data_IF_968366271486
#
_entry.id   IF_968366271486
#
_cell.length_a   1.000
_cell.length_b   1.000
_cell.length_c   1.000
_cell.angle_alpha   90.00
_cell.angle_beta   90.00
_cell.angle_gamma   90.00
#
_symmetry.space_group_name_H-M   'P 1'
#
loop_
_entity.id
_entity.type
_entity.pdbx_description
1 polymer ?
#
# COMPACT_ATOMS: atom_id res chain seq x y z
N UNK A 1 12.86 -39.35 -19.37
CA UNK A 1 12.39 -38.83 -18.22
C UNK A 1 10.96 -37.92 -18.57
N UNK A 2 9.44 -38.18 -19.12
CA UNK A 2 8.63 -37.75 -19.27
C UNK A 2 8.30 -36.48 -18.20
N UNK A 3 7.90 -35.04 -18.32
CA UNK A 3 7.64 -34.46 -17.43
C UNK A 3 5.90 -33.65 -17.67
N UNK A 4 5.47 -33.95 -16.92
CA UNK A 4 3.97 -33.87 -16.40
C UNK A 4 3.66 -32.61 -16.34
N UNK A 5 2.07 -31.89 -16.55
CA UNK A 5 1.51 -31.14 -16.25
C UNK A 5 2.13 -30.66 -14.55
N UNK A 6 1.94 -31.29 -13.66
CA UNK A 6 1.97 -31.30 -12.19
C UNK A 6 3.85 -31.05 -12.10
N UNK A 7 4.73 -31.29 -12.68
CA UNK A 7 6.10 -31.01 -12.76
C UNK A 7 6.41 -29.52 -12.98
N UNK A 8 5.60 -29.11 -14.03
CA UNK A 8 5.50 -27.61 -14.47
C UNK A 8 4.57 -26.85 -13.70
N UNK A 9 3.97 -26.91 -13.07
CA UNK A 9 2.92 -26.48 -11.47
C UNK A 9 3.64 -26.31 -10.31
N UNK A 10 4.05 -27.43 -10.17
CA UNK A 10 5.37 -27.27 -9.14
C UNK A 10 6.52 -26.50 -8.89
N UNK A 11 6.65 -26.59 -10.58
CA UNK A 11 8.05 -26.20 -10.56
C UNK A 11 7.71 -24.30 -10.19
N UNK A 12 6.52 -23.70 -10.95
CA UNK A 12 5.80 -22.28 -10.57
C UNK A 12 6.54 -21.43 -9.14
N UNK A 13 5.71 -22.94 -8.53
CA UNK A 13 5.97 -22.54 -7.05
C UNK A 13 7.37 -22.31 -6.26
N UNK A 14 8.01 -23.67 -6.66
CA UNK A 14 9.50 -23.83 -6.01
C UNK A 14 10.55 -22.33 -6.90
N UNK A 15 10.00 -22.02 -7.82
CA UNK A 15 10.87 -21.14 -8.46
C UNK A 15 10.70 -19.92 -7.66
N UNK A 16 9.29 -19.71 -7.21
CA UNK A 16 8.72 -18.18 -7.05
C UNK A 16 8.38 -18.03 -5.71
N UNK A 17 7.91 -18.87 -5.20
CA UNK A 17 7.49 -18.87 -3.61
C UNK A 17 8.95 -19.36 -2.88
N UNK A 18 9.30 -18.47 -2.07
CA UNK A 18 10.66 -19.00 -1.41
C UNK A 18 10.20 -19.56 -0.04
N UNK A 19 11.04 -20.13 0.36
CA UNK A 19 11.12 -20.57 2.15
C UNK A 19 10.91 -19.63 3.01
N UNK A 20 9.89 -19.67 3.80
CA UNK A 20 9.11 -18.74 4.53
C UNK A 20 8.33 -17.77 4.01
N UNK A 21 7.80 -17.94 3.11
CA UNK A 21 6.93 -17.07 1.93
C UNK A 21 5.60 -17.18 3.15
N UNK A 22 4.74 -15.99 3.18
CA UNK A 22 3.73 -15.96 3.54
C UNK A 22 2.56 -15.92 2.52
N UNK A 23 1.48 -16.42 2.55
CA UNK A 23 0.27 -15.92 1.46
C UNK A 23 -0.52 -14.98 2.24
N UNK A 24 -0.69 -14.08 1.14
CA UNK A 24 -1.29 -12.68 1.30
C UNK A 24 -2.54 -12.89 1.03
N UNK A 25 -3.52 -12.16 1.01
CA UNK A 25 -4.82 -11.74 0.81
C UNK A 25 -5.04 -12.02 -1.23
N UNK A 26 -5.39 -12.32 -1.98
CA UNK A 26 -5.66 -12.49 -3.05
C UNK A 26 -7.28 -12.52 -3.55
N UNK A 27 -7.57 -11.49 -4.81
CA UNK A 27 -9.16 -12.03 -5.09
C UNK A 27 -9.03 -12.73 -6.51
N UNK A 28 -9.75 -13.83 -6.33
CA UNK A 28 -9.68 -14.05 -7.79
C UNK A 28 -11.23 -13.92 -8.46
N UNK A 29 -11.67 -14.03 -9.97
CA UNK A 29 -12.35 -13.50 -10.62
C UNK A 29 -13.17 -14.93 -10.72
N UNK A 30 -14.69 -14.43 -10.17
CA UNK A 30 -15.53 -15.15 -10.55
C UNK A 30 -15.98 -16.06 -8.87
N UNK A 31 -16.31 -15.52 -8.16
CA UNK A 31 -16.14 -16.43 -6.61
C UNK A 31 -17.95 -17.69 -6.56
N UNK A 32 -18.48 -17.13 -7.30
CA UNK A 32 -19.57 -18.10 -7.45
C UNK A 32 -19.39 -19.66 -8.64
N UNK A 33 -19.26 -20.48 -8.33
CA UNK A 33 -19.00 -21.74 -9.17
C UNK A 33 -17.60 -22.15 -9.70
N UNK A 34 -17.17 -23.62 -9.74
CA UNK A 34 -15.99 -23.83 -10.56
C UNK A 34 -15.74 -23.89 -11.89
N UNK A 35 -16.24 -23.24 -13.14
CA UNK A 35 -16.29 -23.18 -14.24
C UNK A 35 -16.05 -21.81 -14.64
N UNK A 36 -14.68 -21.77 -15.63
CA UNK A 36 -14.65 -20.30 -16.12
C UNK A 36 -13.94 -19.10 -15.44
N UNK A 37 -12.99 -20.02 -14.61
CA UNK A 37 -12.24 -18.57 -13.53
C UNK A 37 -10.40 -18.15 -13.94
N UNK A 38 -10.22 -17.19 -13.48
CA UNK A 38 -8.75 -17.30 -13.00
C UNK A 38 -8.97 -17.22 -11.26
N UNK A 39 -8.29 -18.79 -10.92
CA UNK A 39 -7.67 -19.20 -9.57
C UNK A 39 -6.87 -18.42 -9.76
N UNK A 40 -6.07 -17.53 -8.15
CA UNK A 40 -4.83 -17.36 -8.12
C UNK A 40 -4.60 -17.35 -6.39
N UNK A 41 -3.15 -17.66 -6.40
CA UNK A 41 -2.85 -17.42 -4.99
C UNK A 41 -1.10 -16.02 -4.94
N UNK A 42 -1.50 -15.09 -3.57
CA UNK A 42 -0.27 -14.35 -3.69
C UNK A 42 0.36 -14.83 -2.88
N UNK A 43 1.42 -14.69 -2.75
CA UNK A 43 2.29 -15.01 -1.86
C UNK A 43 3.25 -13.44 -1.30
N UNK A 44 3.58 -13.21 -0.37
CA UNK A 44 4.76 -11.93 0.31
C UNK A 44 6.50 -12.78 0.75
N UNK A 45 7.47 -13.06 -0.05
CA UNK A 45 8.37 -13.69 -0.14
C UNK A 45 9.29 -12.61 0.97
N UNK A 46 10.51 -13.37 1.75
CA UNK A 46 11.12 -13.01 2.69
C UNK A 46 12.08 -12.15 2.27
N UNK A 47 11.83 -11.68 0.79
CA UNK A 47 13.01 -10.43 0.73
C UNK A 47 12.06 -9.23 0.23
N UNK A 48 10.77 -9.75 0.50
CA UNK A 48 9.12 -8.72 0.51
C UNK A 48 9.33 -8.76 -1.21
N UNK A 49 9.53 -9.31 -1.74
CA UNK A 49 8.75 -9.41 -2.93
C UNK A 49 7.32 -9.93 -3.14
N UNK A 50 6.36 -9.62 -3.93
CA UNK A 50 5.23 -10.40 -3.97
C UNK A 50 5.54 -11.66 -5.32
N UNK A 51 4.85 -12.56 -5.49
CA UNK A 51 4.92 -13.61 -6.14
C UNK A 51 3.04 -13.98 -6.60
N UNK A 52 2.48 -14.14 -7.42
CA UNK A 52 1.37 -14.02 -7.45
C UNK A 52 0.97 -15.06 -8.65
N UNK A 53 0.67 -16.31 -8.46
CA UNK A 53 0.45 -17.42 -9.37
C UNK A 53 -1.18 -17.59 -9.25
N UNK A 54 -1.30 -17.35 -10.88
CA UNK A 54 -2.51 -17.40 -12.03
C UNK A 54 -2.71 -18.78 -12.70
N UNK A 55 -3.93 -19.19 -12.29
CA UNK A 55 -4.33 -20.58 -13.72
C UNK A 55 -5.47 -20.27 -14.23
N UNK A 56 -5.87 -20.10 -15.55
CA UNK A 56 -7.08 -20.08 -16.50
C UNK A 56 -7.75 -21.31 -16.29
N UNK A 57 -8.70 -21.88 -15.35
CA UNK A 57 -9.56 -22.80 -15.69
C UNK A 57 -10.55 -23.13 -16.70
N UNK A 58 -10.63 -22.17 -17.46
CA UNK A 58 -11.31 -21.84 -18.91
C UNK A 58 -10.45 -22.64 -19.86
N UNK A 59 -11.29 -22.92 -20.88
CA UNK A 59 -10.60 -24.02 -22.26
C UNK A 59 -10.51 -22.55 -23.44
N UNK A 60 -10.45 -21.40 -22.92
CA UNK A 60 -10.29 -20.39 -23.56
C UNK A 60 -9.83 -18.95 -23.42
N UNK A 61 -9.00 -18.33 -23.63
CA UNK A 61 -8.25 -17.77 -23.02
C UNK A 61 -9.07 -16.51 -22.35
N UNK A 62 -8.55 -15.90 -21.25
CA UNK A 62 -9.60 -14.91 -20.71
C UNK A 62 -8.69 -14.01 -20.06
N UNK A 63 -8.69 -12.41 -19.94
CA UNK A 63 -8.18 -11.37 -20.09
C UNK A 63 -8.91 -11.01 -18.13
N UNK A 64 -7.73 -10.83 -17.26
CA UNK A 64 -7.89 -9.78 -16.24
C UNK A 64 -6.62 -8.67 -15.64
N UNK A 65 -7.08 -7.91 -14.39
CA UNK A 65 -6.55 -7.19 -14.67
C UNK A 65 -5.68 -7.61 -13.08
N UNK A 66 -5.03 -7.34 -13.06
CA UNK A 66 -3.66 -7.78 -11.52
C UNK A 66 -3.47 -6.24 -11.29
N UNK A 67 -3.74 -6.22 -10.10
CA UNK A 67 -3.89 -4.93 -9.21
C UNK A 67 -3.11 -5.37 -8.04
N UNK A 68 -2.18 -4.33 -7.71
CA UNK A 68 -1.66 -4.35 -6.20
C UNK A 68 -1.55 -2.87 -5.98
N UNK A 69 -1.99 -2.30 -4.57
CA UNK A 69 -2.20 -0.78 -4.63
C UNK A 69 -2.44 -0.14 -5.74
N UNK A 70 -1.78 1.34 -6.32
CA UNK A 70 -2.33 1.93 -7.41
C UNK A 70 -1.61 1.54 -9.21
N UNK A 71 -0.91 0.43 -8.61
CA UNK A 71 -0.11 -0.01 -9.55
C UNK A 71 -1.02 -0.87 -10.28
N UNK A 72 -1.45 -1.46 -11.49
CA UNK A 72 -1.94 -2.92 -12.16
C UNK A 72 -1.28 -2.64 -13.70
N UNK A 73 -2.31 -4.31 -14.35
CA UNK A 73 -1.43 -4.46 -15.54
C UNK A 73 -2.64 -5.37 -16.23
N UNK A 74 -2.81 -5.36 -17.32
CA UNK A 74 -3.61 -6.12 -17.34
C UNK A 74 -2.69 -7.28 -18.27
N UNK A 75 -3.16 -8.77 -18.47
CA UNK A 75 -2.99 -10.05 -19.07
C UNK A 75 -4.29 -10.63 -19.28
N UNK A 76 -3.74 -11.29 -20.84
CA UNK A 76 -4.74 -12.74 -21.23
C UNK A 76 -3.67 -13.63 -21.30
N UNK A 77 -4.86 -15.06 -20.12
CA UNK A 77 -3.94 -16.22 -19.84
C UNK A 77 -4.69 -17.34 -20.64
N UNK A 78 -3.74 -17.84 -21.47
CA UNK A 78 -4.39 -18.77 -22.47
C UNK A 78 -5.47 -19.89 -21.83
N UNK A 79 -6.25 -20.49 -22.28
CA UNK A 79 -7.35 -21.39 -21.36
C UNK A 79 -5.86 -22.82 -21.10
N UNK A 80 -6.18 -23.02 -20.13
CA UNK A 80 -5.38 -23.97 -19.13
C UNK A 80 -3.95 -23.43 -18.81
N UNK A 81 -4.06 -22.43 -19.09
CA UNK A 81 -2.37 -22.28 -18.74
C UNK A 81 -2.14 -21.45 -17.45
N UNK A 82 -0.92 -21.75 -16.88
CA UNK A 82 -0.58 -21.57 -15.51
C UNK A 82 0.46 -20.02 -15.77
N UNK A 83 0.34 -18.96 -15.25
CA UNK A 83 1.31 -17.93 -15.46
C UNK A 83 1.99 -17.33 -13.31
N UNK A 84 3.11 -16.77 -13.44
CA UNK A 84 3.50 -16.41 -12.08
C UNK A 84 4.03 -14.87 -12.44
N UNK A 85 3.47 -14.33 -12.24
CA UNK A 85 3.93 -12.76 -11.73
C UNK A 85 4.75 -12.10 -10.67
N UNK A 86 6.02 -11.86 -10.58
CA UNK A 86 6.44 -11.45 -9.66
C UNK A 86 6.84 -9.86 -10.08
N UNK A 87 6.65 -8.97 -8.40
CA UNK A 87 7.31 -8.01 -8.45
C UNK A 87 8.13 -7.64 -7.15
N UNK A 88 8.83 -6.76 -7.07
CA UNK A 88 9.64 -5.97 -5.38
C UNK A 88 8.57 -5.28 -4.78
N UNK A 89 8.27 -5.57 -3.51
CA UNK A 89 7.95 -4.81 -2.99
C UNK A 89 7.76 -3.39 -3.25
N UNK A 90 6.83 -2.78 -2.78
CA UNK A 90 6.60 -1.42 -3.28
C UNK A 90 7.56 -0.38 -2.46
N UNK A 91 8.80 -1.11 -1.60
CA UNK A 91 9.95 -0.21 -1.15
C UNK A 91 10.97 -0.37 -2.50
N UNK A 92 10.67 -1.40 -3.49
CA UNK A 92 11.21 -0.93 -5.08
C UNK A 92 10.51 -0.80 -6.38
N UNK A 93 9.17 -0.42 -6.33
CA UNK A 93 8.57 0.12 -7.47
C UNK A 93 8.86 2.18 -7.01
N UNK A 94 9.50 2.66 -6.17
CA UNK A 94 10.09 4.42 -6.50
C UNK A 94 11.18 4.41 -7.20
N UNK A 95 11.29 3.60 -8.38
CA UNK A 95 12.13 4.49 -9.45
C UNK A 95 13.50 5.32 -8.27
N UNK A 96 13.98 4.34 -7.64
CA UNK A 96 15.30 4.42 -7.25
C UNK A 96 15.29 5.22 -5.45
N UNK A 97 14.32 6.08 -4.97
CA UNK A 97 13.75 6.35 -4.09
C UNK A 97 14.04 5.49 -2.57
N UNK A 98 14.64 6.26 -1.49
CA UNK A 98 14.75 5.75 -0.31
C UNK A 98 13.82 5.60 0.52
N UNK A 99 13.26 4.78 1.26
CA UNK A 99 12.66 4.87 2.52
C UNK A 99 13.73 6.00 3.65
N UNK A 100 12.97 6.85 3.97
CA UNK A 100 13.24 7.39 5.87
C UNK A 100 13.65 6.67 6.28
N UNK A 101 14.12 6.96 7.44
CA UNK A 101 13.71 6.06 8.60
C UNK A 101 13.10 6.49 9.42
N UNK A 102 11.99 5.89 9.91
CA UNK A 102 10.74 5.99 11.07
C UNK A 102 11.43 6.67 12.33
N UNK A 103 12.44 5.72 12.75
CA UNK A 103 13.03 6.11 14.41
C UNK A 103 13.29 7.41 14.28
N UNK A 104 13.24 8.42 13.49
CA UNK A 104 13.66 9.94 13.85
C UNK A 104 12.04 10.51 12.98
N UNK A 105 11.65 10.06 12.84
CA UNK A 105 10.05 11.00 12.63
C UNK A 105 8.97 10.64 14.39
N UNK A 106 8.38 11.97 14.51
CA UNK A 106 7.69 11.79 15.45
C UNK A 106 6.45 12.99 15.05
N UNK A 107 5.06 12.18 15.41
CA UNK A 107 3.92 12.61 14.78
C UNK A 107 2.94 13.50 15.59
N UNK A 108 2.19 14.20 15.35
CA UNK A 108 1.36 15.12 16.00
C UNK A 108 -0.39 15.09 15.29
N UNK A 109 -1.36 15.27 15.88
CA UNK A 109 -3.13 15.07 15.33
C UNK A 109 -4.07 15.47 16.01
N UNK A 110 -5.07 15.60 14.57
CA UNK A 110 -6.09 16.48 15.92
C UNK A 110 -7.16 15.65 14.55
N UNK A 111 -8.26 15.07 15.44
CA UNK A 111 -7.85 14.89 16.92
C UNK A 111 -6.97 13.85 17.02
N UNK A 112 -6.21 13.97 18.47
CA UNK A 112 -5.04 12.99 18.89
C UNK A 112 -5.31 11.68 18.70
N UNK A 113 -6.24 10.89 18.60
CA UNK A 113 -6.50 9.67 18.68
C UNK A 113 -7.42 9.24 19.73
N UNK A 114 -8.00 7.91 20.14
CA UNK A 114 -8.42 7.27 21.41
C UNK A 114 -6.88 6.84 21.93
N UNK A 115 -7.17 6.29 23.03
CA UNK A 115 -6.11 5.63 24.06
C UNK A 115 -5.14 4.41 23.21
N UNK A 116 -3.95 4.62 23.13
CA UNK A 116 -3.42 3.60 22.31
C UNK A 116 -3.17 3.79 21.20
N UNK A 117 -3.98 4.20 20.47
CA UNK A 117 -4.06 4.72 18.60
C UNK A 117 -3.72 6.39 18.78
N UNK A 118 -3.04 6.64 18.98
CA UNK A 118 -2.06 8.19 19.36
C UNK A 118 -1.24 8.64 17.51
N UNK A 119 -0.72 10.01 17.38
CA UNK A 119 -0.44 9.87 16.25
C UNK A 119 1.13 9.38 16.09
N UNK A 120 1.82 9.06 17.08
CA UNK A 120 3.44 8.04 17.29
C UNK A 120 2.95 6.80 16.51
N UNK A 121 1.43 5.71 16.61
CA UNK A 121 1.67 5.01 15.95
C UNK A 121 1.33 4.94 14.28
N UNK A 122 1.38 6.03 13.87
CA UNK A 122 1.38 6.17 11.99
C UNK A 122 3.00 6.27 11.65
N UNK A 123 3.71 6.26 12.78
CA UNK A 123 5.48 6.12 12.55
C UNK A 123 5.82 5.46 13.36
N UNK A 124 5.62 4.26 13.81
CA UNK A 124 6.53 3.77 14.43
C UNK A 124 6.96 2.33 13.87
N UNK A 125 6.81 2.30 12.62
CA UNK A 125 7.47 0.70 11.93
C UNK A 125 6.63 0.17 12.07
N UNK A 126 4.86 -0.22 12.94
CA UNK A 126 4.97 -1.68 13.31
C UNK A 126 3.24 -1.28 12.74
N UNK A 127 2.85 -2.20 11.32
CA UNK A 127 1.91 -1.97 10.82
C UNK A 127 0.78 -2.43 11.39
N UNK A 128 0.73 -3.62 12.84
CA UNK A 128 -0.36 -3.73 13.34
C UNK A 128 -1.00 -3.08 14.49
N UNK A 129 -0.26 -1.66 14.65
CA UNK A 129 -0.54 -0.18 15.56
C UNK A 129 -1.28 0.25 14.32
N UNK A 130 -1.81 1.35 15.05
CA UNK A 130 -2.67 2.59 13.69
C UNK A 130 -2.85 3.94 14.85
N UNK A 131 -2.42 4.91 14.07
CA UNK A 131 -3.30 6.08 14.53
C UNK A 131 -4.42 5.76 14.18
N UNK A 132 -5.81 6.76 14.32
CA UNK A 132 -7.07 6.89 13.95
C UNK A 132 -7.92 7.62 14.28
N UNK A 133 -8.57 8.78 13.83
CA UNK A 133 -9.51 10.19 14.54
C UNK A 133 -10.59 10.00 15.18
N UNK A 134 -10.59 8.04 15.82
CA UNK A 134 -11.77 7.88 16.40
C UNK A 134 -13.20 7.99 16.02
N UNK A 135 -13.36 8.96 15.32
CA UNK A 135 -14.20 9.26 14.89
C UNK A 135 -14.64 9.85 13.34
N UNK A 136 -16.37 9.89 12.82
CA UNK A 136 -16.08 9.81 11.36
C UNK A 136 -14.91 10.98 10.65
N UNK A 137 -14.48 11.15 9.40
CA UNK A 137 -13.80 12.13 8.78
C UNK A 137 -14.43 13.18 8.52
N UNK A 138 -14.03 14.07 8.98
CA UNK A 138 -14.29 15.73 8.95
C UNK A 138 -13.33 16.57 8.11
N UNK A 139 -13.75 17.74 7.33
CA UNK A 139 -12.76 18.20 7.14
C UNK A 139 -12.08 18.94 8.10
N UNK A 140 -10.82 19.15 8.20
CA UNK A 140 -10.03 19.80 9.29
C UNK A 140 -9.08 19.06 9.99
N UNK A 141 -9.31 17.92 9.72
CA UNK A 141 -8.73 16.83 10.80
C UNK A 141 -7.33 16.67 10.30
N UNK A 142 -5.81 16.39 10.99
CA UNK A 142 -5.05 16.94 11.00
C UNK A 142 -3.44 15.64 11.42
N UNK A 143 -3.25 14.90 10.53
CA UNK A 143 -1.86 14.43 10.75
C UNK A 143 -0.66 15.04 10.31
N UNK A 144 0.18 15.60 11.27
CA UNK A 144 1.25 16.32 10.93
C UNK A 144 2.65 15.45 11.50
N UNK A 145 3.92 15.52 10.52
CA UNK A 145 5.45 14.53 10.84
C UNK A 145 6.18 15.26 10.90
N UNK A 146 6.95 15.46 11.86
CA UNK A 146 8.53 15.86 11.82
C UNK A 146 9.72 14.71 11.43
N UNK A 147 10.32 14.60 10.26
CA UNK A 147 11.56 13.74 9.91
C UNK A 147 12.85 13.95 10.62
N UNK A 148 12.69 14.95 11.54
CA UNK A 148 13.76 15.02 12.43
C UNK A 148 15.41 16.00 12.21
N UNK A 149 14.69 15.69 11.09
CA UNK A 149 15.95 16.55 9.94
C UNK A 149 15.74 16.94 8.09
N UNK A 150 16.03 18.31 7.84
CA UNK A 150 15.79 19.04 6.57
C UNK A 150 16.09 16.84 5.64
N UNK A 151 14.91 16.87 4.77
CA UNK A 151 15.24 15.61 4.11
C UNK A 151 14.89 16.41 2.38
N UNK A 152 15.08 15.43 1.51
CA UNK A 152 14.55 15.75 0.28
C UNK A 152 13.65 14.98 0.08
N UNK A 153 12.25 14.60 -0.04
CA UNK A 153 11.85 13.14 -0.12
C UNK A 153 10.49 13.93 -1.63
N UNK A 154 9.85 12.74 -2.28
CA UNK A 154 9.24 13.03 -3.41
C UNK A 154 8.06 12.27 -2.84
N UNK A 155 7.64 11.17 -2.31
CA UNK A 155 6.54 10.21 -2.47
C UNK A 155 6.33 10.36 -0.83
N UNK A 156 5.00 10.27 -0.42
CA UNK A 156 4.32 10.10 1.12
C UNK A 156 3.56 8.67 0.69
N UNK A 157 3.39 7.89 1.33
CA UNK A 157 2.19 6.34 1.46
C UNK A 157 2.12 6.78 2.94
N UNK A 158 0.23 6.56 2.93
CA UNK A 158 -0.30 6.09 3.41
C UNK A 158 -1.10 4.93 4.00
N UNK A 159 -0.75 4.29 4.44
CA UNK A 159 -1.33 2.65 4.83
C UNK A 159 -2.31 2.35 5.92
N UNK A 160 -3.76 1.94 5.39
CA UNK A 160 -4.35 1.86 6.30
C UNK A 160 -4.65 1.24 7.63
N UNK A 161 -3.94 -0.24 7.09
CA UNK A 161 -3.22 -1.54 7.49
C UNK A 161 -4.84 -2.47 7.51
N UNK A 162 -5.67 -3.11 8.59
CA UNK A 162 -6.66 -3.90 8.19
C UNK A 162 -7.86 -3.19 7.81
N UNK A 163 -8.06 -1.99 7.65
CA UNK A 163 -9.48 -1.54 8.01
C UNK A 163 -9.45 -0.82 6.61
N UNK A 164 -9.46 -1.39 5.18
CA UNK A 164 -9.06 -1.03 4.36
C UNK A 164 -10.65 -0.14 3.74
N UNK A 165 -11.30 0.51 4.39
CA UNK A 165 -12.48 1.64 4.06
C UNK A 165 -11.72 3.00 4.66
N UNK A 166 -10.85 2.96 5.94
CA UNK A 166 -10.47 4.10 6.56
C UNK A 166 -9.15 4.68 6.47
N UNK A 167 -9.78 4.62 5.04
CA UNK A 167 -8.40 5.74 4.03
C UNK A 167 -9.02 7.22 4.06
N UNK A 168 -8.50 8.41 3.43
CA UNK A 168 -8.35 9.53 3.93
C UNK A 168 -9.36 9.72 2.56
N UNK A 169 -10.62 9.97 2.21
CA UNK A 169 -11.99 10.60 1.56
C UNK A 169 -11.18 11.74 0.74
N UNK A 170 -10.28 12.75 1.06
CA UNK A 170 -9.66 13.91 0.54
C UNK A 170 -8.59 14.36 1.45
N UNK A 171 -7.53 14.82 1.11
CA UNK A 171 -6.34 15.32 1.43
C UNK A 171 -6.13 16.76 0.73
N UNK A 172 -5.08 17.32 1.92
CA UNK A 172 -4.17 18.66 1.36
C UNK A 172 -3.00 18.41 2.25
N UNK A 173 -1.70 18.12 1.36
CA UNK A 173 -0.64 17.85 2.01
C UNK A 173 0.18 18.99 1.63
N UNK A 174 0.88 19.48 2.69
CA UNK A 174 1.64 20.89 2.80
C UNK A 174 3.09 20.20 3.43
N UNK A 175 4.26 20.76 3.27
CA UNK A 175 5.39 20.95 3.67
C UNK A 175 6.16 22.17 3.85
N UNK A 176 6.79 21.86 4.78
CA UNK A 176 7.50 22.86 5.45
C UNK A 176 8.97 22.89 6.33
N UNK A 177 10.08 23.26 6.12
CA UNK A 177 11.02 23.23 7.19
C UNK A 177 11.42 23.80 8.44
N UNK A 178 10.59 25.17 9.01
CA UNK A 178 10.15 25.31 10.19
C UNK A 178 9.20 24.93 10.87
N UNK A 179 7.92 24.51 10.09
CA UNK A 179 6.12 24.27 10.91
C UNK A 179 5.42 25.18 11.10
N UNK A 180 6.15 26.44 10.46
CA UNK A 180 5.44 27.72 10.75
C UNK A 180 4.82 28.16 9.11
N UNK A 181 5.90 27.95 8.03
CA UNK A 181 5.43 28.40 7.05
C UNK A 181 5.25 27.15 6.51
N UNK A 182 4.39 26.83 5.23
CA UNK A 182 3.85 25.87 4.54
C UNK A 182 3.84 26.00 2.75
N UNK A 183 4.23 25.72 2.40
CA UNK A 183 4.43 25.03 1.10
C UNK A 183 3.23 25.56 0.55
N UNK A 184 2.49 25.84 -0.77
CA UNK A 184 1.44 25.21 -1.77
C UNK A 184 0.87 23.52 -1.71
N UNK A 185 -0.29 23.82 -1.52
CA UNK A 185 -0.42 21.97 -0.73
C UNK A 185 -1.17 21.39 -2.13
N UNK A 186 -0.71 19.87 -2.33
CA UNK A 186 -0.97 18.92 -3.21
C UNK A 186 -2.35 18.51 -2.34
N UNK A 187 -3.11 18.18 -3.45
CA UNK A 187 -4.62 17.99 -3.02
C UNK A 187 -5.06 16.70 -3.58
N UNK A 188 -5.53 15.58 -3.12
CA UNK A 188 -6.12 14.68 -3.71
C UNK A 188 -7.10 13.93 -3.14
N UNK A 189 -7.17 12.42 -3.56
CA UNK A 189 -8.03 11.61 -2.40
C UNK A 189 -7.35 10.54 -2.48
N UNK A 190 -7.83 9.29 -1.49
CA UNK A 190 -7.26 8.32 -1.28
C UNK A 190 -8.40 7.30 -1.76
N UNK A 191 -7.74 6.23 -2.37
CA UNK A 191 -8.45 4.89 -2.60
C UNK A 191 -7.96 3.29 -1.92
N UNK A 192 -8.63 3.60 -0.93
CA UNK A 192 -8.32 2.09 -0.23
C UNK A 192 -7.01 1.43 0.65
N UNK A 193 -6.59 0.49 0.62
CA UNK A 193 -4.92 0.42 1.68
C UNK A 193 -4.18 1.27 1.76
N UNK A 194 -3.88 1.57 0.28
CA UNK A 194 -2.54 2.03 0.01
C UNK A 194 -3.16 3.98 -0.63
N UNK A 195 -2.82 5.30 0.05
CA UNK A 195 -2.96 6.30 -0.51
C UNK A 195 -1.30 7.33 -0.82
N UNK A 196 -0.90 6.76 -2.37
CA UNK A 196 0.44 7.38 -2.45
C UNK A 196 -0.06 8.87 -2.99
N UNK A 197 0.60 9.90 -2.08
CA UNK A 197 1.26 11.07 -2.46
C UNK A 197 2.47 11.68 -2.96
N UNK A 198 2.60 12.17 -4.44
CA UNK A 198 3.69 12.66 -4.77
C UNK A 198 3.96 14.28 -4.06
N UNK A 199 4.90 14.06 -3.34
CA UNK A 199 5.90 15.62 -2.33
C UNK A 199 6.50 16.81 -3.29
N UNK A 200 6.07 17.94 -3.12
CA UNK A 200 6.67 18.94 -3.75
C UNK A 200 8.76 18.26 -3.39
N UNK A 201 8.92 18.83 -4.68
CA UNK A 201 10.71 18.59 -4.54
C UNK A 201 11.24 19.62 -3.65
N UNK A 202 11.23 20.62 -3.17
CA UNK A 202 11.54 21.49 -2.06
C UNK A 202 12.00 20.82 -0.61
N UNK A 203 13.70 20.76 -0.55
CA UNK A 203 13.37 20.30 1.04
C UNK A 203 12.62 20.93 2.02
N UNK A 204 12.57 20.24 2.99
CA UNK A 204 11.35 19.93 4.46
C UNK A 204 11.65 18.83 5.35
N UNK A 205 11.13 19.34 6.61
CA UNK A 205 11.46 18.63 7.51
C UNK A 205 9.86 18.60 8.19
N UNK A 206 8.94 19.06 7.70
CA UNK A 206 7.85 18.48 8.26
C UNK A 206 6.68 18.40 6.97
N UNK A 207 6.38 17.37 7.23
CA UNK A 207 4.71 17.45 6.55
C UNK A 207 3.18 17.45 7.34
N UNK A 208 2.40 17.79 6.60
CA UNK A 208 1.37 18.18 7.07
C UNK A 208 -0.20 17.26 6.33
N UNK A 209 -0.44 16.60 6.63
CA UNK A 209 -1.59 15.84 5.95
C UNK A 209 -2.94 16.19 6.55
N UNK A 210 -4.00 17.52 5.69
CA UNK A 210 -5.74 17.78 6.27
C UNK A 210 -6.37 17.01 5.37
N UNK A 211 -7.17 16.18 6.01
CA UNK A 211 -8.24 15.80 5.28
C UNK A 211 -9.35 17.03 4.26
N UNK A 212 -9.87 16.83 3.60
CA UNK A 212 -10.51 17.67 3.08
C UNK A 212 -11.95 16.86 2.81
N UNK A 213 -12.06 15.88 2.80
CA UNK A 213 -13.31 14.72 2.71
C UNK A 213 -14.10 14.73 4.12
N UNK A 214 -15.19 14.13 3.75
CA UNK A 214 -16.24 13.83 4.94
C UNK A 214 -16.99 12.40 4.66
N UNK A 215 -16.57 10.98 5.52
CA UNK A 215 -17.17 10.14 5.45
C UNK A 215 -17.34 9.52 6.53
N UNK A 216 -18.14 8.70 6.87
CA UNK A 216 -19.00 7.83 8.19
C UNK A 216 -18.14 7.01 9.06
N UNK A 217 -16.70 6.30 7.66
CA UNK A 217 -15.65 5.86 8.45
C UNK A 217 -14.42 7.13 8.64
N UNK A 218 -13.78 6.11 9.69
CA UNK A 218 -12.86 7.05 10.62
C UNK A 218 -11.89 7.37 8.99
N UNK A 219 -10.62 8.20 9.87
CA UNK A 219 -9.17 8.34 9.11
C UNK A 219 -8.22 7.49 9.90
N UNK A 220 -7.88 6.12 9.52
CA UNK A 220 -6.83 5.41 10.12
C UNK A 220 -5.27 5.37 9.54
N UNK A 221 -4.15 5.08 10.08
CA UNK A 221 -2.93 5.06 9.42
C UNK A 221 -2.34 4.41 10.19
N UNK A 222 -1.85 3.54 9.69
CA UNK A 222 -1.09 2.24 10.27
C UNK A 222 0.20 2.03 10.52
N UNK A 223 0.31 2.56 9.19
CA UNK A 223 2.02 2.92 8.83
C UNK A 223 2.24 4.24 7.47
N UNK A 224 3.10 5.08 8.12
CA UNK A 224 3.34 6.26 7.21
C UNK A 224 4.99 6.45 6.91
N UNK A 225 4.66 6.17 5.30
CA UNK A 225 6.18 5.98 4.64
C UNK A 225 6.44 7.24 4.01
N UNK A 226 7.62 7.94 4.07
CA UNK A 226 8.27 8.82 3.22
C UNK A 226 9.55 8.33 2.26
N UNK A 227 9.94 8.25 0.84
CA UNK A 227 10.40 8.21 0.29
C UNK A 227 11.27 9.35 -0.51
N UNK A 228 12.45 9.38 -0.37
CA UNK A 228 13.34 10.51 -1.25
C UNK A 228 15.17 9.41 -1.86
#
# INVERSE_FOLDING_TARGET
>A
MTRNAEYYTLGHLARFVRPDAVRIASTSFGTTGWNGQIMDAAFRNPDGSTALVAHNENDNPASFAVAQGDASFDYTLPGGALATFTWPTSRALDNGLRLLPADRMTATATPPGPDGQDAAKAVDDDASTRWTTGTAQQPGQTLQVALGAVSRARLLVLDTGPDLADYPRGYAVSTSVDGTTWSASVTGSGAGELTRIALPADPFRYVRIVSTGAAAQWWSVADLRIYG
#
